data_IF_392832649617
#
_entry.id   IF_392832649617
#
_cell.length_a   1.000
_cell.length_b   1.000
_cell.length_c   1.000
_cell.angle_alpha   90.00
_cell.angle_beta   90.00
_cell.angle_gamma   90.00
#
_symmetry.space_group_name_H-M   'P 1'
#
loop_
_entity.id
_entity.type
_entity.pdbx_description
1 polymer ?
#
# COMPACT_ATOMS: atom_id res chain seq x y z
N UNK A 1 -45.39 7.14 -38.18
CA UNK A 1 -45.47 7.90 -37.47
C UNK A 1 -46.27 8.90 -37.85
N UNK A 2 -47.47 9.21 -37.13
CA UNK A 2 -48.53 10.44 -37.87
C UNK A 2 -47.55 11.53 -38.23
N UNK A 3 -47.78 12.47 -39.21
CA UNK A 3 -47.29 13.77 -39.13
C UNK A 3 -47.47 14.59 -37.79
N UNK A 4 -48.92 14.60 -37.48
CA UNK A 4 -49.49 15.40 -36.77
C UNK A 4 -49.34 14.84 -35.10
N UNK A 5 -48.57 13.58 -35.03
CA UNK A 5 -47.90 13.50 -33.89
C UNK A 5 -46.82 13.54 -33.39
N UNK A 6 -45.88 14.36 -34.72
CA UNK A 6 -44.52 14.46 -34.90
C UNK A 6 -44.25 16.07 -34.64
N UNK A 7 -45.00 16.81 -34.98
CA UNK A 7 -45.29 18.21 -34.53
C UNK A 7 -45.60 18.48 -33.08
N UNK A 8 -46.83 17.82 -33.01
CA UNK A 8 -46.92 17.84 -31.78
C UNK A 8 -45.87 17.95 -30.63
N UNK A 9 -45.27 16.81 -30.62
CA UNK A 9 -43.74 16.23 -29.91
C UNK A 9 -43.15 17.23 -30.42
N UNK A 10 -42.74 17.85 -31.22
CA UNK A 10 -41.16 19.03 -31.34
C UNK A 10 -42.14 20.19 -30.33
N UNK A 11 -43.41 20.60 -31.12
CA UNK A 11 -43.88 21.74 -30.22
C UNK A 11 -43.78 21.47 -28.51
N UNK A 12 -44.02 20.55 -27.29
CA UNK A 12 -43.64 20.25 -26.88
C UNK A 12 -41.89 19.63 -26.36
N UNK A 13 -41.20 19.24 -27.03
CA UNK A 13 -40.01 19.40 -27.08
C UNK A 13 -38.81 20.98 -26.77
N UNK A 14 -39.78 21.95 -27.80
CA UNK A 14 -39.73 23.55 -27.78
C UNK A 14 -40.16 24.11 -26.30
N UNK A 15 -41.04 24.05 -25.97
CA UNK A 15 -41.56 24.61 -24.56
C UNK A 15 -40.81 23.87 -23.98
N UNK A 16 -40.61 22.88 -23.64
CA UNK A 16 -39.62 22.52 -22.31
C UNK A 16 -38.34 22.84 -22.62
N UNK A 17 -37.86 22.92 -23.55
CA UNK A 17 -36.28 23.33 -24.07
C UNK A 17 -36.26 24.84 -23.40
N UNK A 18 -37.14 25.74 -23.58
CA UNK A 18 -37.33 27.19 -23.31
C UNK A 18 -37.42 27.53 -21.49
N UNK A 19 -38.56 26.35 -21.11
CA UNK A 19 -38.46 26.70 -19.96
C UNK A 19 -37.39 25.80 -19.17
N UNK A 20 -36.50 25.21 -19.95
CA UNK A 20 -35.39 24.68 -19.05
C UNK A 20 -34.06 26.12 -19.37
N UNK A 21 -33.98 26.34 -20.16
CA UNK A 21 -33.51 27.91 -20.42
C UNK A 21 -33.44 28.88 -19.48
N UNK A 22 -35.01 29.29 -19.13
CA UNK A 22 -35.50 30.16 -17.89
C UNK A 22 -35.07 29.52 -17.03
N UNK A 23 -35.00 28.48 -16.42
CA UNK A 23 -34.77 27.96 -15.14
C UNK A 23 -33.29 28.41 -15.03
N UNK A 24 -32.09 27.58 -16.35
CA UNK A 24 -30.94 27.80 -16.03
C UNK A 24 -30.61 29.32 -15.62
N UNK A 25 -30.97 30.45 -16.54
CA UNK A 25 -31.12 31.63 -16.47
C UNK A 25 -30.99 32.07 -14.96
N UNK A 26 -32.12 31.73 -14.36
CA UNK A 26 -32.69 32.39 -13.51
C UNK A 26 -32.08 31.83 -12.45
N UNK A 27 -31.38 31.02 -11.86
CA UNK A 27 -30.19 29.70 -11.14
C UNK A 27 -28.65 30.65 -11.23
N UNK A 28 -28.41 30.88 -12.82
CA UNK A 28 -27.29 31.29 -12.81
C UNK A 28 -27.01 32.93 -12.43
N UNK A 29 -28.35 33.76 -12.67
CA UNK A 29 -28.53 34.90 -11.57
C UNK A 29 -28.34 35.26 -10.56
N UNK A 30 -28.83 33.94 -9.90
CA UNK A 30 -29.28 33.69 -7.87
C UNK A 30 -27.89 33.34 -7.91
N UNK A 31 -27.00 32.37 -9.02
CA UNK A 31 -25.72 32.50 -8.00
C UNK A 31 -24.92 33.22 -8.13
N UNK A 32 -24.57 34.82 -9.08
CA UNK A 32 -24.47 35.69 -9.51
C UNK A 32 -24.54 36.19 -8.21
N UNK A 33 -25.43 36.81 -7.89
CA UNK A 33 -26.23 37.65 -6.26
C UNK A 33 -25.60 37.17 -5.37
N UNK A 34 -25.49 35.70 -5.11
CA UNK A 34 -25.16 35.11 -3.78
C UNK A 34 -23.51 35.28 -3.64
N UNK A 35 -22.60 35.20 -4.74
CA UNK A 35 -21.31 35.61 -5.43
C UNK A 35 -21.14 36.48 -4.77
N UNK A 36 -21.39 37.58 -5.45
CA UNK A 36 -21.73 39.27 -5.31
C UNK A 36 -21.95 39.28 -3.95
N UNK A 37 -22.64 39.36 -3.33
CA UNK A 37 -23.06 39.32 -1.99
C UNK A 37 -22.05 38.28 -1.02
N UNK A 38 -21.57 37.52 -1.00
CA UNK A 38 -20.67 36.69 0.26
C UNK A 38 -19.13 37.96 -0.29
N UNK A 39 -18.93 38.22 -1.65
CA UNK A 39 -17.51 39.02 -1.90
C UNK A 39 -18.20 40.26 -1.07
N UNK A 40 -19.00 41.01 -1.01
CA UNK A 40 -19.06 42.08 -0.57
C UNK A 40 -18.62 42.07 1.43
N UNK A 41 -19.31 41.03 1.81
CA UNK A 41 -18.96 40.35 3.40
C UNK A 41 -17.43 40.57 3.51
N UNK A 42 -16.86 39.76 2.39
CA UNK A 42 -15.44 39.42 2.46
C UNK A 42 -14.29 41.22 2.75
N UNK A 43 -14.74 41.50 1.48
CA UNK A 43 -14.45 42.98 1.21
C UNK A 43 -14.68 44.02 1.96
N UNK A 44 -15.56 44.08 3.23
CA UNK A 44 -16.41 44.87 4.51
C UNK A 44 -15.53 44.17 5.62
N UNK A 45 -15.15 42.44 5.57
CA UNK A 45 -14.55 42.78 6.61
C UNK A 45 -12.99 43.02 6.45
N UNK A 46 -12.82 43.14 5.75
CA UNK A 46 -10.81 43.25 5.18
C UNK A 46 -10.76 44.95 5.33
N UNK A 47 -11.87 45.97 5.14
CA UNK A 47 -11.63 47.44 5.20
C UNK A 47 -11.67 47.33 6.74
N UNK A 48 -12.72 46.79 7.63
CA UNK A 48 -12.76 46.91 9.23
C UNK A 48 -11.06 46.28 9.41
N UNK A 49 -11.14 45.32 9.37
CA UNK A 49 -9.86 44.66 9.95
C UNK A 49 -8.10 45.60 9.28
N UNK A 50 -8.16 46.37 8.26
CA UNK A 50 -7.40 47.61 7.96
C UNK A 50 -7.36 48.74 8.61
N UNK A 51 -8.85 48.96 9.05
CA UNK A 51 -8.97 50.26 10.40
C UNK A 51 -8.63 49.84 11.72
N UNK A 52 -9.20 48.90 12.01
CA UNK A 52 -8.46 48.23 13.02
C UNK A 52 -7.07 48.10 13.52
N UNK A 53 -6.65 47.62 12.70
CA UNK A 53 -4.98 47.20 12.19
C UNK A 53 -4.24 49.37 12.13
N UNK A 54 -4.86 50.05 11.81
CA UNK A 54 -4.23 51.78 11.49
C UNK A 54 -4.66 52.19 12.96
N UNK A 55 -5.80 52.14 13.75
CA UNK A 55 -5.97 52.54 14.77
C UNK A 55 -5.11 52.19 15.48
N UNK A 56 -4.88 51.03 16.07
CA UNK A 56 -3.67 50.21 17.21
C UNK A 56 -2.19 50.66 16.74
N UNK A 57 -1.90 50.53 15.46
CA UNK A 57 -0.58 51.32 15.11
C UNK A 57 -0.44 52.90 15.47
N UNK A 58 -1.55 53.38 15.17
CA UNK A 58 -1.44 55.13 15.50
C UNK A 58 -1.08 55.55 17.08
N UNK A 59 -1.78 54.48 17.98
CA UNK A 59 -1.70 54.29 19.27
C UNK A 59 -0.17 53.56 19.72
N UNK A 60 0.42 53.18 19.03
CA UNK A 60 1.75 52.89 19.52
C UNK A 60 1.77 51.13 19.78
N UNK A 61 0.61 50.28 19.07
CA UNK A 61 0.46 49.20 19.83
C UNK A 61 0.99 48.21 18.71
N UNK A 62 1.28 47.10 18.85
CA UNK A 62 2.20 46.57 17.67
C UNK A 62 1.21 44.73 17.98
N UNK A 63 0.80 44.41 16.75
CA UNK A 63 0.60 43.19 16.38
C UNK A 63 1.23 41.92 17.01
N UNK A 64 0.51 41.23 18.01
CA UNK A 64 1.18 39.38 18.38
C UNK A 64 0.71 38.56 18.31
N UNK A 65 1.27 37.36 17.62
CA UNK A 65 0.41 36.33 17.87
C UNK A 65 0.87 35.47 19.61
N UNK A 66 -0.03 34.88 19.94
CA UNK A 66 0.25 34.64 21.49
C UNK A 66 0.53 33.01 21.32
N UNK A 67 0.97 32.06 22.41
CA UNK A 67 0.90 30.42 22.51
C UNK A 67 0.05 29.55 22.04
N UNK A 68 -1.26 30.66 21.88
CA UNK A 68 -2.62 29.47 21.53
C UNK A 68 -3.00 29.84 20.12
N UNK A 69 -2.09 30.75 19.50
CA UNK A 69 -2.12 31.19 17.97
C UNK A 69 -2.91 32.28 17.76
N UNK A 70 -3.63 33.17 19.45
CA UNK A 70 -5.19 33.88 18.98
C UNK A 70 -3.68 35.43 18.58
N UNK A 71 -4.57 36.10 18.00
CA UNK A 71 -3.90 37.73 17.53
C UNK A 71 -4.10 38.44 18.53
N UNK A 72 -3.27 39.31 19.64
CA UNK A 72 -3.49 39.87 20.45
C UNK A 72 -2.74 41.43 20.08
N UNK A 73 -3.34 42.55 20.29
CA UNK A 73 -2.54 43.99 20.37
C UNK A 73 -1.57 44.65 22.02
N UNK A 74 -0.35 44.73 21.72
CA UNK A 74 0.07 44.92 22.94
C UNK A 74 1.07 46.50 22.52
N UNK A 75 0.91 47.22 23.94
CA UNK A 75 1.40 48.25 24.12
C UNK A 75 3.00 47.90 23.87
N UNK A 76 4.06 49.03 23.67
CA UNK A 76 5.56 49.11 23.99
C UNK A 76 5.88 48.60 25.16
N UNK A 77 5.40 48.92 26.43
CA UNK A 77 5.22 48.83 27.60
C UNK A 77 4.85 47.22 28.30
N UNK A 78 3.77 46.98 27.77
CA UNK A 78 3.16 45.41 28.34
C UNK A 78 4.15 45.18 27.53
N UNK A 79 4.70 45.06 26.28
CA UNK A 79 6.07 44.30 25.71
C UNK A 79 6.79 43.87 26.14
N UNK A 80 7.62 45.37 26.94
CA UNK A 80 8.72 45.12 27.81
C UNK A 80 8.46 44.14 29.41
N UNK A 81 7.17 44.42 29.78
CA UNK A 81 6.57 43.86 31.12
C UNK A 81 7.15 42.13 30.77
N UNK A 82 6.62 41.90 29.44
CA UNK A 82 5.95 40.08 28.92
C UNK A 82 7.41 39.77 28.76
N UNK A 83 8.59 40.26 27.96
CA UNK A 83 9.75 40.09 27.88
C UNK A 83 10.81 40.35 28.73
N UNK A 84 10.56 41.17 30.39
CA UNK A 84 11.29 40.99 31.15
C UNK A 84 10.44 39.70 32.21
N UNK A 85 9.31 39.23 31.92
CA UNK A 85 9.03 38.07 32.41
C UNK A 85 9.35 36.80 32.25
N UNK A 86 9.80 36.76 30.98
CA UNK A 86 10.73 35.80 30.29
C UNK A 86 11.17 34.40 31.36
N UNK A 87 10.39 33.42 31.66
CA UNK A 87 11.51 32.25 32.29
C UNK A 87 12.58 32.18 31.45
N UNK A 88 13.96 32.31 32.52
CA UNK A 88 15.09 31.54 31.87
C UNK A 88 15.42 30.50 30.48
N UNK A 89 15.83 30.97 29.44
CA UNK A 89 15.62 30.00 27.91
C UNK A 89 14.75 28.72 28.35
N UNK A 90 13.99 27.94 28.52
CA UNK A 90 13.14 27.49 27.95
C UNK A 90 13.38 26.11 26.90
N UNK A 91 13.55 27.19 25.99
CA UNK A 91 13.91 26.43 24.68
C UNK A 91 15.51 25.90 24.49
N UNK A 92 16.47 25.87 25.76
CA UNK A 92 17.59 25.71 25.36
C UNK A 92 17.24 24.36 25.97
N UNK A 93 16.08 23.24 26.73
CA UNK A 93 16.22 22.15 27.16
C UNK A 93 15.28 21.71 26.08
N UNK A 94 14.09 21.56 25.22
CA UNK A 94 13.44 21.61 23.98
C UNK A 94 14.46 21.15 22.69
N UNK A 95 15.08 21.87 22.89
CA UNK A 95 16.41 21.66 21.85
C UNK A 95 16.93 20.45 21.52
N UNK A 96 18.07 20.09 22.70
CA UNK A 96 18.77 19.24 23.16
C UNK A 96 17.83 18.04 23.60
N UNK A 97 15.90 17.97 24.21
CA UNK A 97 15.50 17.27 24.07
C UNK A 97 15.02 16.54 23.02
N UNK A 98 15.07 17.76 21.81
CA UNK A 98 13.96 16.87 20.49
C UNK A 98 15.47 16.53 19.68
N UNK A 99 16.51 17.05 20.03
CA UNK A 99 17.63 16.44 19.15
C UNK A 99 17.90 14.62 19.75
N UNK A 100 18.18 14.73 21.33
CA UNK A 100 18.31 13.54 21.85
C UNK A 100 16.80 12.49 21.39
N UNK A 101 15.86 13.09 21.13
CA UNK A 101 14.45 12.17 20.54
C UNK A 101 14.51 11.87 19.43
N UNK A 102 14.82 12.42 18.41
CA UNK A 102 15.25 12.46 17.18
C UNK A 102 15.87 11.46 16.91
N UNK A 103 17.48 11.13 17.67
CA UNK A 103 18.39 10.28 17.53
C UNK A 103 17.73 8.90 17.87
N UNK A 104 16.75 9.07 19.11
CA UNK A 104 16.31 7.91 19.63
C UNK A 104 15.01 6.89 18.69
N UNK A 105 14.27 7.99 17.79
CA UNK A 105 13.52 7.49 17.08
C UNK A 105 14.50 7.27 16.22
N UNK A 106 15.06 7.85 15.31
CA UNK A 106 16.05 7.21 13.74
C UNK A 106 16.61 6.02 14.58
N UNK A 107 17.21 5.77 15.90
CA UNK A 107 17.82 4.34 15.91
C UNK A 107 17.06 3.40 16.26
N UNK A 108 15.79 3.45 16.30
CA UNK A 108 14.37 2.87 16.31
C UNK A 108 14.18 2.48 15.23
N UNK A 109 14.33 3.28 14.33
CA UNK A 109 13.41 3.46 12.80
C UNK A 109 14.82 2.40 12.28
N UNK A 110 16.53 2.84 12.02
CA UNK A 110 17.48 1.94 12.19
C UNK A 110 17.01 0.25 12.69
N UNK A 111 16.99 0.30 13.71
CA UNK A 111 17.07 -1.12 14.22
C UNK A 111 15.70 -2.00 13.59
N UNK A 112 14.55 -1.52 13.79
CA UNK A 112 13.15 -1.91 12.93
C UNK A 112 13.72 -2.15 11.71
N UNK A 113 14.04 -1.50 10.52
CA UNK A 113 14.33 -1.70 9.88
C UNK A 113 15.34 -2.95 9.31
N UNK A 114 16.47 -2.82 10.38
CA UNK A 114 17.61 -3.87 10.20
C UNK A 114 17.11 -5.20 10.74
N UNK A 115 15.92 -5.43 11.45
CA UNK A 115 15.17 -6.36 12.01
C UNK A 115 14.34 -6.82 10.65
N UNK A 116 13.48 -5.67 10.18
CA UNK A 116 12.57 -6.24 8.65
C UNK A 116 13.89 -6.67 7.82
N UNK A 117 14.55 -6.34 7.13
CA UNK A 117 15.74 -6.55 6.87
C UNK A 117 16.19 -8.32 6.67
N UNK A 118 16.76 -7.95 8.42
CA UNK A 118 17.19 -9.26 8.69
C UNK A 118 15.66 -10.97 8.25
N UNK A 119 14.76 -10.15 8.65
CA UNK A 119 13.27 -11.32 8.68
C UNK A 119 13.04 -11.82 6.84
N UNK A 120 13.20 -10.27 6.15
CA UNK A 120 13.69 -10.82 4.37
C UNK A 120 14.93 -11.73 4.03
N UNK A 121 16.07 -11.76 4.77
CA UNK A 121 16.84 -12.48 4.64
C UNK A 121 16.39 -13.72 5.05
N UNK A 122 16.12 -14.13 6.52
CA UNK A 122 15.81 -15.03 7.02
C UNK A 122 14.54 -15.90 6.28
N UNK A 123 13.52 -14.88 5.36
CA UNK A 123 12.83 -16.46 4.67
C UNK A 123 13.38 -17.10 3.45
N UNK A 124 13.67 -18.82 3.72
CA UNK A 124 13.78 -19.57 2.56
C UNK A 124 12.60 -19.01 1.86
N UNK A 125 13.73 -18.97 1.02
CA UNK A 125 13.28 -19.05 -0.56
C UNK A 125 12.48 -20.26 -0.80
N UNK A 126 11.37 -20.87 -0.61
CA UNK A 126 11.23 -22.25 -0.71
C UNK A 126 10.06 -22.62 -2.20
N UNK A 127 9.73 -23.86 -2.50
CA UNK A 127 8.61 -23.66 -3.13
C UNK A 127 8.22 -25.30 -2.94
N UNK A 128 7.80 -25.59 -3.81
CA UNK A 128 6.71 -27.16 -3.84
C UNK A 128 7.22 -28.07 -5.12
N UNK A 129 6.90 -29.24 -5.17
CA UNK A 129 6.89 -30.39 -5.89
C UNK A 129 6.56 -31.59 -5.77
N UNK A 130 5.44 -31.56 -6.72
CA UNK A 130 4.51 -32.78 -7.02
C UNK A 130 5.47 -33.96 -7.51
N UNK A 131 4.95 -34.50 -7.26
CA UNK A 131 5.89 -36.15 -7.53
C UNK A 131 4.39 -36.87 -7.74
N UNK A 132 4.48 -37.75 -9.47
CA UNK A 132 3.49 -38.26 -9.90
C UNK A 132 4.13 -39.33 -10.30
N UNK A 133 3.57 -40.29 -10.30
CA UNK A 133 4.05 -41.91 -10.68
C UNK A 133 3.21 -42.84 -11.33
N UNK A 134 3.08 -43.58 -12.47
CA UNK A 134 1.94 -44.51 -13.08
C UNK A 134 1.84 -45.90 -11.91
N UNK A 135 2.53 -45.75 -10.71
CA UNK A 135 2.39 -46.98 -9.86
C UNK A 135 2.79 -46.31 -8.48
N UNK A 136 1.43 -46.39 -7.33
CA UNK A 136 1.22 -45.86 -6.73
C UNK A 136 2.18 -46.44 -5.42
N UNK A 137 2.79 -46.00 -4.13
CA UNK A 137 3.15 -46.32 -3.52
C UNK A 137 5.14 -46.29 -3.84
N UNK A 138 5.41 -45.74 -4.64
CA UNK A 138 7.05 -45.50 -4.63
C UNK A 138 7.83 -44.85 -3.85
N UNK A 139 8.68 -45.22 -2.90
CA UNK A 139 9.44 -43.89 -2.38
C UNK A 139 10.04 -43.07 -3.21
N UNK A 140 9.83 -41.80 -2.76
CA UNK A 140 10.59 -40.33 -3.30
C UNK A 140 11.56 -40.67 -2.78
N UNK A 141 12.41 -40.20 -3.79
CA UNK A 141 14.35 -39.45 -3.54
C UNK A 141 14.56 -38.38 -4.04
N UNK A 142 14.94 -37.40 -3.16
CA UNK A 142 15.03 -35.66 -3.12
C UNK A 142 16.43 -35.72 -3.01
N UNK A 143 17.54 -35.81 -4.38
CA UNK A 143 18.89 -35.15 -4.13
C UNK A 143 19.52 -36.54 -3.96
N UNK A 144 19.07 -37.94 -3.80
CA UNK A 144 19.58 -39.26 -3.97
C UNK A 144 19.91 -39.64 -2.08
N UNK A 145 18.91 -38.67 -1.49
CA UNK A 145 18.46 -38.78 -0.19
C UNK A 145 16.83 -39.35 0.00
N UNK A 146 16.43 -40.54 0.45
CA UNK A 146 15.48 -41.20 0.54
C UNK A 146 14.62 -40.31 1.29
N UNK A 147 13.29 -39.72 1.00
CA UNK A 147 12.24 -39.25 1.74
C UNK A 147 10.81 -40.04 2.48
N UNK A 148 10.63 -39.61 3.47
CA UNK A 148 9.35 -40.27 3.55
C UNK A 148 8.34 -40.51 3.33
N UNK A 149 8.21 -39.55 2.12
CA UNK A 149 6.48 -39.20 1.42
C UNK A 149 6.68 -40.89 -0.04
N UNK A 150 5.52 -40.87 0.09
CA UNK A 150 5.25 -42.01 -1.37
C UNK A 150 4.33 -41.49 -2.44
N UNK A 151 4.61 -41.71 -3.67
CA UNK A 151 3.99 -41.68 -4.54
C UNK A 151 2.43 -41.82 -4.70
N UNK A 152 1.44 -40.74 -5.17
CA UNK A 152 1.90 -39.52 -5.18
C UNK A 152 1.51 -38.26 -4.55
N UNK A 153 2.30 -37.84 -4.17
CA UNK A 153 3.02 -37.30 -3.02
C UNK A 153 3.50 -35.57 -3.36
N UNK A 154 3.26 -34.59 -2.11
CA UNK A 154 3.71 -33.37 -2.25
C UNK A 154 5.14 -33.09 -1.57
N UNK A 155 5.95 -32.33 -2.00
CA UNK A 155 7.44 -32.19 -1.12
C UNK A 155 6.92 -30.80 -1.17
N UNK A 156 6.77 -30.47 0.12
CA UNK A 156 6.68 -28.48 0.48
C UNK A 156 7.92 -28.32 0.97
N UNK A 157 8.03 -26.85 0.70
CA UNK A 157 9.56 -25.99 1.75
C UNK A 157 10.57 -26.52 0.97
N UNK A 158 10.53 -27.29 -0.31
CA UNK A 158 11.66 -27.71 -1.14
C UNK A 158 12.58 -25.78 -1.51
N UNK A 159 13.91 -26.26 -1.05
CA UNK A 159 14.59 -24.63 -1.03
C UNK A 159 14.70 -24.84 -2.93
N UNK A 160 14.74 -23.39 -3.31
CA UNK A 160 14.33 -23.01 -4.54
C UNK A 160 15.97 -23.58 -5.03
N UNK A 161 16.11 -24.04 -6.46
CA UNK A 161 17.29 -24.28 -7.32
C UNK A 161 17.29 -25.42 -8.16
N UNK A 162 18.15 -25.87 -8.08
CA UNK A 162 18.09 -27.66 -9.22
C UNK A 162 18.24 -28.73 -8.03
N UNK A 163 17.01 -29.43 -8.68
CA UNK A 163 16.72 -30.56 -7.41
C UNK A 163 16.64 -31.84 -8.64
N UNK A 164 17.21 -33.00 -8.01
CA UNK A 164 17.06 -34.57 -8.84
C UNK A 164 16.30 -34.65 -8.16
N UNK A 165 15.21 -35.68 -8.38
CA UNK A 165 14.13 -36.56 -7.83
C UNK A 165 14.24 -37.48 -8.93
N UNK A 166 14.07 -38.69 -8.06
CA UNK A 166 13.87 -40.03 -8.52
C UNK A 166 12.94 -40.95 -7.53
N UNK A 167 12.73 -41.82 -7.62
CA UNK A 167 11.71 -42.87 -7.22
C UNK A 167 11.81 -44.34 -7.05
N UNK A 168 12.10 -45.51 -6.52
CA UNK A 168 12.25 -46.34 -5.54
C UNK A 168 10.75 -47.70 -5.54
N UNK A 169 10.94 -48.70 -5.96
CA UNK A 169 9.78 -49.59 -5.67
C UNK A 169 10.69 -50.88 -6.05
N UNK A 170 10.20 -51.58 -5.07
CA UNK A 170 11.03 -53.08 -4.96
C UNK A 170 10.40 -53.77 -6.18
N UNK A 171 10.98 -54.61 -7.24
CA UNK A 171 10.23 -55.26 -8.25
C UNK A 171 10.22 -54.57 -9.67
N UNK A 172 10.45 -53.26 -9.35
CA UNK A 172 9.97 -52.06 -10.39
C UNK A 172 11.42 -51.55 -10.86
N UNK A 173 11.79 -50.97 -12.49
CA UNK A 173 13.17 -50.41 -12.46
C UNK A 173 12.19 -48.80 -13.10
N UNK A 174 13.02 -47.91 -12.96
CA UNK A 174 12.81 -46.74 -14.16
C UNK A 174 12.39 -46.62 -15.46
N UNK A 175 11.22 -46.57 -16.12
CA UNK A 175 10.84 -46.35 -17.30
C UNK A 175 11.46 -45.46 -17.99
N UNK A 176 12.74 -45.01 -18.53
CA UNK A 176 13.49 -43.84 -19.61
C UNK A 176 14.55 -43.19 -18.35
N UNK A 177 14.32 -42.42 -18.15
CA UNK A 177 15.31 -41.59 -16.90
C UNK A 177 15.20 -42.12 -15.37
N UNK A 178 16.59 -42.84 -15.19
CA UNK A 178 16.18 -42.81 -13.84
C UNK A 178 15.86 -41.57 -12.50
N UNK A 179 16.29 -40.17 -13.16
CA UNK A 179 16.66 -39.48 -12.87
C UNK A 179 15.65 -38.00 -13.50
N UNK A 180 14.42 -36.92 -12.67
CA UNK A 180 14.07 -35.85 -13.31
C UNK A 180 15.00 -35.38 -12.55
N UNK A 181 15.40 -33.99 -13.73
CA UNK A 181 16.03 -32.75 -12.88
C UNK A 181 14.62 -31.50 -12.79
N UNK A 182 14.79 -30.66 -11.69
CA UNK A 182 13.94 -29.34 -11.83
C UNK A 182 14.81 -28.93 -11.51
N UNK A 183 14.36 -27.56 -12.13
CA UNK A 183 15.14 -26.25 -11.28
C UNK A 183 13.99 -25.38 -10.91
N UNK A 184 13.86 -25.52 -9.34
CA UNK A 184 12.60 -24.99 -8.78
C UNK A 184 13.21 -23.62 -8.42
N UNK A 185 11.85 -22.65 -8.58
CA UNK A 185 11.78 -21.34 -8.41
C UNK A 185 11.09 -21.46 -7.04
N UNK A 186 11.46 -20.13 -6.20
CA UNK A 186 11.27 -20.00 -5.19
C UNK A 186 9.75 -19.20 -5.23
N UNK A 187 8.51 -19.73 -4.31
CA UNK A 187 6.80 -20.08 -4.78
C UNK A 187 6.46 -20.51 -5.50
N UNK A 188 6.84 -21.20 -6.26
CA UNK A 188 6.56 -22.17 -7.61
C UNK A 188 6.15 -23.49 -7.36
N UNK A 189 4.92 -24.07 -7.47
CA UNK A 189 5.09 -25.42 -7.83
C UNK A 189 5.56 -26.11 -9.00
N UNK A 190 6.30 -27.08 -9.19
CA UNK A 190 6.54 -27.85 -10.28
C UNK A 190 6.19 -29.28 -10.08
N UNK A 191 5.92 -29.87 -11.37
CA UNK A 191 5.04 -30.90 -11.06
C UNK A 191 6.07 -32.04 -12.20
N UNK A 192 6.32 -33.10 -11.49
CA UNK A 192 7.57 -34.20 -11.90
C UNK A 192 6.67 -35.30 -12.57
N UNK A 193 6.51 -35.92 -13.13
CA UNK A 193 5.96 -37.45 -13.56
C UNK A 193 7.27 -38.66 -13.82
N UNK A 194 7.18 -39.44 -13.41
CA UNK A 194 7.93 -40.30 -13.10
C UNK A 194 7.55 -41.78 -13.55
N UNK A 195 7.91 -42.91 -14.49
CA UNK A 195 7.56 -43.64 -14.96
C UNK A 195 8.23 -45.20 -14.11
N UNK A 196 7.74 -46.17 -13.93
CA UNK A 196 8.15 -47.25 -13.25
C UNK A 196 7.68 -48.47 -14.24
N UNK A 197 8.88 -49.63 -14.20
CA UNK A 197 8.18 -50.63 -15.23
C UNK A 197 8.21 -51.93 -14.18
N UNK A 198 7.99 -52.65 -14.77
CA UNK A 198 8.29 -54.17 -13.72
C UNK A 198 9.12 -54.56 -13.94
N UNK A 199 10.11 -55.13 -12.93
CA UNK A 199 12.06 -55.26 -13.06
C UNK A 199 11.56 -57.37 -12.96
N UNK A 200 11.10 -57.94 -14.03
CA UNK A 200 11.28 -59.46 -14.03
C UNK A 200 12.60 -60.10 -13.85
N UNK A 201 13.20 -60.58 -12.63
CA UNK A 201 14.35 -62.03 -11.98
C UNK A 201 13.91 -62.97 -12.74
N UNK A 202 14.49 -63.98 -13.38
CA UNK A 202 14.22 -65.24 -13.88
C UNK A 202 14.90 -65.91 -12.56
N UNK A 203 14.04 -67.50 -12.42
CA UNK A 203 14.02 -67.85 -11.88
C UNK A 203 15.93 -68.49 -11.67
N UNK A 204 16.96 -67.96 -12.36
CA UNK A 204 18.27 -68.34 -12.62
C UNK A 204 19.15 -66.80 -12.34
N UNK A 205 18.23 -65.70 -11.57
CA UNK A 205 19.21 -64.53 -11.48
C UNK A 205 19.77 -63.81 -12.64
N UNK A 206 19.26 -64.32 -13.91
CA UNK A 206 19.53 -63.30 -15.06
C UNK A 206 18.86 -62.15 -15.23
N UNK A 207 19.14 -60.79 -15.32
CA UNK A 207 18.64 -60.10 -16.36
C UNK A 207 18.03 -59.91 -17.97
N UNK A 208 17.13 -59.67 -18.04
CA UNK A 208 16.69 -59.30 -19.05
C UNK A 208 16.63 -57.53 -19.43
#
# INVERSE_FOLDING_TARGET
MDPREEEELRHLVRKELEARERMRRERESDLRVRREAGGLSVDRKRIIEAEIEDFYLSKGYRRFENEDGELEWLSDEELREREGQLPIDMEELDVEQRRVRNRFILLAILGFLGVVLLFILMQDRTGSIQVISNIPGATVVLNGSPTEFLTDCRLEHVKAGPHMISISKYGYVPDGAANARVDLKAGHNEVVVLKLKPHYTDSLGRSR
#
